data_IF_444781172989
#
_entry.id   IF_444781172989
#
_cell.length_a   1.000
_cell.length_b   1.000
_cell.length_c   1.000
_cell.angle_alpha   90.00
_cell.angle_beta   90.00
_cell.angle_gamma   90.00
#
_symmetry.space_group_name_H-M   'P 1'
#
loop_
_entity.id
_entity.type
_entity.pdbx_description
1 polymer ?
#
# COMPACT_ATOMS: atom_id res chain seq x y z
N UNK A 1 -69.04 -8.27 -8.53
CA UNK A 1 -67.50 -8.26 -7.92
C UNK A 1 -66.69 -8.20 -7.51
N UNK A 2 -66.22 -8.83 -6.60
CA UNK A 2 -65.21 -8.64 -5.64
C UNK A 2 -63.60 -8.70 -6.15
N UNK A 3 -62.46 -7.96 -5.31
CA UNK A 3 -61.84 -7.95 -6.74
C UNK A 3 -60.05 -8.53 -5.48
N UNK A 4 -59.49 -9.16 -6.23
CA UNK A 4 -58.42 -9.95 -5.94
C UNK A 4 -57.50 -9.25 -4.66
N UNK A 5 -56.94 -10.28 -3.76
CA UNK A 5 -56.03 -10.45 -3.53
C UNK A 5 -55.59 -11.86 -2.95
N UNK A 6 -54.32 -12.34 -3.27
CA UNK A 6 -53.74 -13.35 -2.46
C UNK A 6 -52.40 -13.92 -3.10
N UNK A 7 -51.19 -13.09 -2.88
CA UNK A 7 -50.17 -14.20 -2.92
C UNK A 7 -49.71 -14.67 -3.99
N UNK A 8 -48.70 -13.68 -4.88
CA UNK A 8 -47.80 -14.45 -5.85
C UNK A 8 -46.37 -14.45 -5.38
N UNK A 9 -46.21 -15.71 -4.16
CA UNK A 9 -44.63 -16.05 -4.37
C UNK A 9 -43.83 -16.64 -5.34
N UNK A 10 -42.94 -15.34 -5.51
CA UNK A 10 -42.57 -15.58 -7.24
C UNK A 10 -41.25 -16.37 -6.29
N UNK A 11 -41.28 -17.82 -6.15
CA UNK A 11 -39.71 -18.25 -6.06
C UNK A 11 -39.00 -18.34 -7.20
N UNK A 12 -38.22 -17.54 -6.76
CA UNK A 12 -36.72 -17.35 -8.00
C UNK A 12 -36.17 -18.64 -7.31
N UNK A 13 -36.03 -19.44 -8.24
CA UNK A 13 -34.80 -20.47 -8.01
C UNK A 13 -33.69 -19.66 -8.05
N UNK A 14 -32.61 -19.45 -7.92
CA UNK A 14 -31.14 -19.33 -8.13
C UNK A 14 -30.17 -20.31 -8.65
N UNK A 15 -30.40 -20.49 -9.86
CA UNK A 15 -28.93 -21.83 -9.99
C UNK A 15 -27.87 -21.99 -8.76
N UNK A 16 -28.09 -23.19 -8.03
CA UNK A 16 -26.83 -23.63 -7.68
C UNK A 16 -25.72 -24.08 -8.35
N UNK A 17 -24.82 -22.80 -8.78
CA UNK A 17 -23.96 -23.28 -9.51
C UNK A 17 -22.80 -24.17 -8.54
N UNK A 18 -22.79 -25.46 -8.95
CA UNK A 18 -21.37 -26.37 -8.30
C UNK A 18 -19.86 -25.60 -7.71
N UNK A 19 -19.55 -24.83 -6.98
CA UNK A 19 -18.27 -24.26 -6.21
C UNK A 19 -17.74 -25.80 -6.35
N UNK A 20 -16.52 -25.25 -7.66
CA UNK A 20 -15.57 -26.19 -7.80
C UNK A 20 -14.41 -26.21 -6.42
N UNK A 21 -14.14 -27.03 -5.42
CA UNK A 21 -13.15 -26.23 -4.52
C UNK A 21 -11.83 -25.85 -5.39
N UNK A 22 -11.39 -24.64 -5.05
CA UNK A 22 -9.93 -24.70 -5.60
C UNK A 22 -8.73 -25.81 -5.50
N UNK A 23 -8.00 -26.01 -6.08
CA UNK A 23 -6.71 -27.16 -5.11
C UNK A 23 -5.87 -26.67 -4.64
N UNK A 24 -6.16 -27.47 -3.47
CA UNK A 24 -5.11 -27.03 -1.87
C UNK A 24 -3.91 -27.16 -2.86
N UNK A 25 -3.23 -25.53 -2.61
CA UNK A 25 -1.41 -25.56 -3.23
C UNK A 25 -0.91 -26.12 -1.70
N UNK A 26 -0.36 -27.61 -2.02
CA UNK A 26 0.31 -28.38 -1.04
C UNK A 26 1.69 -27.68 -0.94
N UNK A 27 1.94 -26.76 0.04
CA UNK A 27 3.62 -25.76 0.11
C UNK A 27 4.29 -27.21 0.18
N UNK A 28 5.54 -27.13 -0.74
CA UNK A 28 6.02 -27.84 -0.08
C UNK A 28 6.94 -27.51 1.52
N UNK A 29 7.51 -28.40 1.94
CA UNK A 29 7.86 -28.23 3.35
C UNK A 29 9.02 -27.47 2.94
N UNK A 30 9.15 -26.19 3.83
CA UNK A 30 10.84 -25.08 3.44
C UNK A 30 11.66 -26.97 4.05
N UNK A 31 12.89 -26.58 3.47
CA UNK A 31 14.21 -26.85 3.22
C UNK A 31 14.58 -27.18 4.71
N UNK A 32 14.80 -27.76 5.82
CA UNK A 32 15.51 -28.07 7.29
C UNK A 32 16.77 -27.41 7.22
N UNK A 33 16.87 -26.51 7.07
CA UNK A 33 18.46 -26.24 7.00
C UNK A 33 18.96 -25.87 8.15
N UNK A 34 19.30 -26.63 8.47
CA UNK A 34 20.29 -27.06 9.67
C UNK A 34 21.74 -26.30 10.33
N UNK A 35 21.72 -24.59 10.42
CA UNK A 35 22.41 -23.89 10.67
C UNK A 35 23.49 -24.08 12.06
N UNK A 36 24.71 -24.30 11.76
CA UNK A 36 25.68 -24.13 12.99
C UNK A 36 25.56 -23.05 13.32
N UNK A 37 25.64 -22.96 14.95
CA UNK A 37 25.91 -21.67 15.86
C UNK A 37 26.71 -20.37 15.23
N UNK A 38 27.86 -20.79 14.47
CA UNK A 38 28.42 -19.98 13.96
C UNK A 38 28.13 -19.38 12.78
N UNK A 39 27.59 -19.81 12.11
CA UNK A 39 26.32 -19.68 10.54
C UNK A 39 25.39 -18.98 11.14
N UNK A 40 24.88 -19.24 12.06
CA UNK A 40 23.29 -19.06 12.61
C UNK A 40 23.63 -17.05 12.83
N UNK A 41 25.02 -16.93 13.38
CA UNK A 41 25.59 -15.63 14.16
C UNK A 41 26.05 -14.75 12.86
N UNK A 42 26.68 -15.34 12.15
CA UNK A 42 26.76 -14.68 10.99
C UNK A 42 25.70 -13.87 10.03
N UNK A 43 25.11 -14.78 10.04
CA UNK A 43 23.53 -14.34 9.18
C UNK A 43 22.64 -13.04 10.38
N UNK A 44 22.46 -13.97 11.67
CA UNK A 44 22.13 -11.97 12.07
C UNK A 44 22.85 -11.63 11.95
N UNK A 45 23.97 -11.39 11.86
CA UNK A 45 24.87 -9.54 11.65
C UNK A 45 24.68 -9.59 10.81
N UNK A 46 24.65 -10.52 9.48
CA UNK A 46 23.75 -9.70 7.81
C UNK A 46 22.98 -9.06 8.04
N UNK A 47 22.14 -9.47 8.79
CA UNK A 47 20.77 -9.15 9.05
C UNK A 47 20.72 -7.63 9.64
N UNK A 48 21.29 -8.01 10.50
CA UNK A 48 21.57 -6.50 11.70
C UNK A 48 21.57 -5.21 10.60
N UNK A 49 23.52 -5.62 9.78
CA UNK A 49 23.90 -4.41 8.73
C UNK A 49 23.26 -3.80 7.95
N UNK A 50 22.12 -4.96 7.03
CA UNK A 50 20.98 -4.71 6.41
C UNK A 50 19.79 -3.70 6.97
N UNK A 51 19.59 -4.00 8.30
CA UNK A 51 18.64 -3.46 8.98
C UNK A 51 18.89 -2.03 9.16
N UNK A 52 20.51 -1.45 9.69
CA UNK A 52 20.70 -0.43 9.86
C UNK A 52 21.19 0.17 8.80
N UNK A 53 21.68 -0.19 7.33
CA UNK A 53 21.49 0.74 6.14
C UNK A 53 19.97 0.93 5.73
N UNK A 54 19.18 0.02 5.65
CA UNK A 54 17.80 0.29 4.92
C UNK A 54 17.42 1.67 6.12
N UNK A 55 17.54 1.77 7.57
CA UNK A 55 17.24 2.86 8.32
C UNK A 55 17.92 4.19 7.90
N UNK A 56 19.27 3.54 7.68
CA UNK A 56 20.29 5.31 7.23
C UNK A 56 19.77 5.27 6.10
N UNK A 57 18.94 4.88 5.23
CA UNK A 57 18.60 5.24 3.62
C UNK A 57 17.12 5.81 3.81
N UNK A 58 16.15 5.20 4.67
CA UNK A 58 15.07 5.90 4.72
C UNK A 58 15.03 7.40 5.60
N UNK A 59 16.20 7.54 6.74
CA UNK A 59 16.36 8.85 7.49
C UNK A 59 16.70 10.14 6.46
N UNK A 60 18.10 9.61 5.40
CA UNK A 60 18.29 10.58 4.14
C UNK A 60 17.00 10.96 3.34
N UNK A 61 16.40 9.78 2.72
CA UNK A 61 15.08 9.81 2.08
C UNK A 61 14.34 10.97 2.99
N UNK A 62 13.63 10.76 3.70
CA UNK A 62 12.95 11.39 4.80
C UNK A 62 13.71 13.07 4.81
N UNK A 63 14.65 13.24 5.25
CA UNK A 63 15.52 14.49 5.33
C UNK A 63 15.07 15.27 3.78
N UNK A 64 16.19 14.54 3.27
CA UNK A 64 15.82 15.30 1.59
C UNK A 64 14.24 15.65 0.96
N UNK A 65 13.23 15.16 1.40
CA UNK A 65 11.79 15.47 1.38
C UNK A 65 11.20 16.72 1.95
N UNK A 66 11.88 16.49 3.37
CA UNK A 66 11.98 17.59 4.32
C UNK A 66 12.84 19.00 4.01
N UNK A 67 13.46 18.57 3.35
CA UNK A 67 14.49 19.93 2.79
C UNK A 67 13.66 20.17 1.31
N UNK A 68 13.33 19.25 0.58
CA UNK A 68 12.61 20.01 -1.03
C UNK A 68 10.94 20.59 -0.44
N UNK A 69 10.29 20.20 0.37
CA UNK A 69 8.99 20.86 1.20
C UNK A 69 9.44 22.03 1.56
N UNK A 70 10.61 22.38 2.06
CA UNK A 70 10.96 23.91 3.08
C UNK A 70 11.28 24.32 1.98
N UNK A 71 12.25 24.06 0.70
CA UNK A 71 12.33 24.72 -0.22
C UNK A 71 11.20 25.27 -0.94
N UNK A 72 10.62 24.66 -1.22
CA UNK A 72 9.25 24.88 -2.07
C UNK A 72 7.91 26.08 -1.24
N UNK A 73 8.40 26.00 0.10
CA UNK A 73 7.57 26.88 1.03
C UNK A 73 8.43 28.20 0.75
N UNK A 74 9.45 27.96 1.04
CA UNK A 74 10.14 29.23 0.47
C UNK A 74 10.10 30.43 -0.74
N UNK A 75 10.06 29.38 -2.00
CA UNK A 75 9.67 29.99 -3.20
C UNK A 75 7.93 30.43 -3.44
N UNK A 76 7.73 30.22 -2.23
CA UNK A 76 6.41 31.27 -1.86
C UNK A 76 4.97 30.10 -2.74
N UNK A 77 5.19 28.58 -2.31
CA UNK A 77 4.71 27.63 -3.14
C UNK A 77 3.57 27.11 -2.02
N UNK A 78 2.15 26.86 -2.44
CA UNK A 78 1.40 26.55 -1.81
C UNK A 78 0.62 24.85 -2.18
N UNK A 79 0.88 24.35 -0.78
CA UNK A 79 -0.02 22.18 -1.24
C UNK A 79 -1.44 22.60 -0.52
N UNK A 80 -1.88 22.84 -1.94
CA UNK A 80 -3.54 22.73 -1.23
C UNK A 80 -4.42 20.88 -1.76
N UNK A 81 -4.86 20.30 -0.73
CA UNK A 81 -5.28 18.95 -1.85
C UNK A 81 -4.22 18.00 -2.49
N UNK A 82 -3.03 18.11 -1.99
CA UNK A 82 -1.83 17.49 -2.89
C UNK A 82 -1.21 18.23 -3.83
N UNK A 83 -2.12 19.31 -4.29
CA UNK A 83 -0.89 19.72 -5.28
C UNK A 83 -0.25 20.99 -4.96
N UNK A 84 0.92 21.44 -5.43
CA UNK A 84 1.53 22.42 -5.51
C UNK A 84 1.33 23.65 -6.30
N UNK A 85 0.77 24.78 -5.44
CA UNK A 85 0.17 25.91 -6.80
C UNK A 85 1.53 26.81 -6.37
N UNK A 86 1.94 27.53 -7.26
CA UNK A 86 3.22 28.90 -7.35
C UNK A 86 2.17 30.33 -7.32
N UNK A 87 2.25 31.33 -7.11
CA UNK A 87 1.52 32.37 -7.24
C UNK A 87 2.48 33.33 -8.47
N UNK A 88 1.77 33.78 -9.55
CA UNK A 88 2.63 34.06 -10.56
C UNK A 88 1.74 35.10 -11.28
N UNK A 89 1.94 36.45 -10.92
CA UNK A 89 1.40 37.87 -11.21
C UNK A 89 -0.09 37.61 -9.68
N UNK A 90 -0.77 37.57 -10.20
CA UNK A 90 -2.31 37.56 -9.63
C UNK A 90 -2.95 36.61 -9.64
N UNK A 91 -2.41 35.57 -10.25
CA UNK A 91 -2.75 34.19 -10.44
C UNK A 91 -2.20 33.06 -9.22
N UNK A 92 -2.85 31.71 -9.01
CA UNK A 92 -1.79 30.49 -8.55
C UNK A 92 -2.24 29.81 -9.76
N UNK A 93 -0.82 29.68 -10.01
CA UNK A 93 -0.91 28.29 -10.86
C UNK A 93 -0.24 26.95 -10.68
N UNK A 94 -0.32 25.45 -11.18
CA UNK A 94 0.13 24.71 -10.78
C UNK A 94 0.86 24.33 -11.05
N UNK A 95 2.06 23.65 -10.07
CA UNK A 95 3.75 23.90 -10.07
C UNK A 95 3.85 22.28 -10.22
N UNK A 96 3.23 21.42 -9.72
CA UNK A 96 3.11 19.98 -9.85
C UNK A 96 2.19 19.22 -8.46
N UNK A 97 3.10 18.43 -8.24
CA UNK A 97 2.66 17.20 -6.38
C UNK A 97 3.36 17.75 -5.11
N UNK A 98 2.56 18.25 -4.31
CA UNK A 98 3.35 17.30 -3.13
C UNK A 98 1.70 16.64 -2.36
#
# INVERSE_FOLDING_TARGET
MLLLLAAGCADQQEPVVPVMAAPVVQQAAPPQTTLTPAERESRLAEIRAKRIEAARLEREARARADQERAARQQSGGRCIGGVLYRKQGNAWVEDGRC
#
